data_IF_157002888574
#
_entry.id   IF_157002888574
#
_cell.length_a   1.000
_cell.length_b   1.000
_cell.length_c   1.000
_cell.angle_alpha   90.00
_cell.angle_beta   90.00
_cell.angle_gamma   90.00
#
_symmetry.space_group_name_H-M   'P 1'
#
loop_
_entity.id
_entity.type
_entity.pdbx_description
1 polymer ?
#
# COMPACT_ATOMS: atom_id res chain seq x y z
N UNK A 1 20.58 12.30 -0.48
CA UNK A 1 20.28 11.53 -1.21
C UNK A 1 18.54 11.09 -0.62
N UNK A 2 17.67 10.74 -1.72
CA UNK A 2 16.04 10.40 -1.06
C UNK A 2 16.02 8.99 -0.68
N UNK A 3 17.21 8.11 -1.55
CA UNK A 3 16.66 7.01 -1.53
C UNK A 3 18.09 6.40 -0.41
N UNK A 4 18.13 5.32 0.72
CA UNK A 4 19.47 5.13 0.74
C UNK A 4 20.02 3.85 0.03
N UNK A 5 21.54 4.31 -0.55
CA UNK A 5 22.19 3.27 -1.60
C UNK A 5 23.01 2.46 -0.53
N UNK A 6 22.71 1.94 0.49
CA UNK A 6 23.42 0.65 1.22
C UNK A 6 23.00 -0.98 0.83
N UNK A 7 23.50 -1.40 0.73
CA UNK A 7 22.98 -2.83 0.62
C UNK A 7 21.72 -3.02 1.70
N UNK A 8 21.52 -2.90 2.96
CA UNK A 8 20.51 -3.33 3.44
C UNK A 8 19.11 -2.38 3.03
N UNK A 9 19.96 -0.87 2.56
CA UNK A 9 18.72 0.40 2.27
C UNK A 9 18.03 -0.74 0.83
N UNK A 10 19.12 -1.10 -0.34
CA UNK A 10 18.16 -1.87 -1.09
C UNK A 10 17.51 -3.13 -0.97
N UNK A 11 17.60 -3.76 -0.01
CA UNK A 11 17.17 -5.27 0.42
C UNK A 11 15.73 -4.64 1.18
N UNK A 12 15.80 -3.97 1.88
CA UNK A 12 14.16 -3.14 2.72
C UNK A 12 13.31 -2.69 1.49
N UNK A 13 14.23 -2.38 0.64
CA UNK A 13 13.30 -1.56 -0.85
C UNK A 13 12.58 -2.68 -1.60
N UNK A 14 13.29 -3.87 -1.83
CA UNK A 14 13.74 -5.11 -2.42
C UNK A 14 12.62 -5.66 -1.76
N UNK A 15 12.44 -5.92 -0.59
CA UNK A 15 11.15 -6.37 0.18
C UNK A 15 9.50 -5.97 0.57
N UNK A 16 9.80 -4.71 0.40
CA UNK A 16 8.61 -3.05 0.19
C UNK A 16 7.58 -3.51 -0.54
N UNK A 17 8.40 -3.35 -2.30
CA UNK A 17 8.03 -3.97 -2.95
C UNK A 17 7.31 -5.20 -3.40
N UNK A 18 8.22 -6.36 -3.02
CA UNK A 18 7.57 -7.59 -2.79
C UNK A 18 6.23 -7.84 -1.67
N UNK A 19 6.39 -7.00 -0.61
CA UNK A 19 5.00 -7.48 0.06
C UNK A 19 3.79 -6.30 -0.72
N UNK A 20 4.12 -5.31 -0.86
CA UNK A 20 3.04 -4.92 -1.84
C UNK A 20 2.99 -5.26 -3.07
N UNK A 21 3.46 -5.96 -3.86
CA UNK A 21 3.22 -6.72 -5.21
C UNK A 21 2.00 -7.76 -4.78
N UNK A 22 2.50 -8.51 -3.60
CA UNK A 22 1.57 -9.66 -3.18
C UNK A 22 0.53 -9.31 -2.57
N UNK A 23 0.54 -8.35 -1.67
CA UNK A 23 -0.97 -7.22 -1.14
C UNK A 23 -1.58 -7.00 -2.25
N UNK A 24 -1.35 -6.38 -3.34
CA UNK A 24 -2.41 -5.80 -4.29
C UNK A 24 -2.48 -7.29 -5.07
N UNK A 25 -1.96 -8.22 -5.48
CA UNK A 25 -2.74 -9.53 -6.21
C UNK A 25 -3.40 -10.02 -5.93
N UNK A 26 -3.58 -10.42 -4.78
CA UNK A 26 -4.21 -10.75 -3.83
C UNK A 26 -5.01 -9.94 -3.46
N UNK A 27 -5.51 -9.04 -2.77
CA UNK A 27 -6.71 -8.18 -2.64
C UNK A 27 -7.45 -7.33 -3.93
N UNK A 28 -6.95 -7.88 -5.00
CA UNK A 28 -7.32 -6.75 -6.18
C UNK A 28 -7.31 -5.07 -5.83
N UNK A 29 -6.07 -4.86 -6.01
CA UNK A 29 -6.11 -3.47 -5.56
C UNK A 29 -5.30 -2.41 -7.06
N UNK A 30 -5.50 -1.40 -6.87
CA UNK A 30 -5.57 -0.28 -8.06
C UNK A 30 -4.01 0.14 -7.35
N UNK A 31 -4.53 0.63 -6.08
CA UNK A 31 -2.96 1.10 -5.73
C UNK A 31 -2.81 0.46 -4.13
N UNK A 32 -1.99 0.77 -3.02
CA UNK A 32 -1.44 0.36 -1.97
C UNK A 32 -1.20 1.63 -1.10
N UNK A 33 -1.61 2.08 0.39
CA UNK A 33 -0.73 2.60 0.82
C UNK A 33 -0.16 2.17 2.02
N UNK A 34 0.85 2.15 2.39
CA UNK A 34 1.92 1.47 3.48
C UNK A 34 2.52 2.91 4.22
N UNK A 35 3.03 2.47 5.48
CA UNK A 35 4.14 3.19 6.29
C UNK A 35 4.93 2.69 6.19
N UNK A 36 6.32 2.84 5.88
CA UNK A 36 8.10 2.56 6.68
C UNK A 36 7.75 3.70 8.27
N UNK A 37 7.89 2.77 9.35
CA UNK A 37 8.57 3.42 10.56
C UNK A 37 10.18 2.40 10.35
N UNK A 38 10.95 3.45 10.90
CA UNK A 38 12.20 3.34 11.21
C UNK A 38 12.82 4.27 12.70
N UNK A 39 12.62 3.37 13.41
CA UNK A 39 12.74 4.14 14.80
C UNK A 39 11.80 5.18 14.83
N UNK A 40 12.22 6.23 15.03
CA UNK A 40 11.26 7.88 15.32
C UNK A 40 11.25 8.25 14.18
N UNK A 41 11.28 7.66 12.36
CA UNK A 41 10.81 8.32 11.44
C UNK A 41 9.83 7.23 11.17
N UNK A 42 9.13 7.87 10.74
CA UNK A 42 7.88 7.63 9.46
C UNK A 42 8.31 8.24 8.14
N UNK A 43 7.64 7.06 6.88
CA UNK A 43 7.64 7.33 5.64
C UNK A 43 6.24 6.94 5.44
N UNK A 44 5.13 7.98 4.27
CA UNK A 44 4.30 7.49 3.57
C UNK A 44 4.99 6.99 2.58
N UNK A 45 3.88 5.68 2.04
CA UNK A 45 4.10 4.98 0.88
C UNK A 45 2.57 4.90 -0.11
N UNK A 46 2.82 5.19 -1.14
CA UNK A 46 1.39 5.12 -1.81
C UNK A 46 2.11 4.30 -3.19
N UNK A 47 2.03 3.24 -3.71
CA UNK A 47 2.23 2.36 -4.46
C UNK A 47 1.43 2.22 -5.65
N UNK A 48 1.60 1.94 -6.68
CA UNK A 48 0.83 1.67 -7.74
C UNK A 48 1.29 0.56 -8.53
N UNK A 49 1.07 0.38 -9.50
CA UNK A 49 1.89 -1.15 -10.38
C UNK A 49 2.86 -1.19 -10.99
N UNK A 50 3.19 0.14 -11.31
CA UNK A 50 4.11 0.56 -11.95
C UNK A 50 5.30 1.40 -11.03
N UNK A 51 4.93 2.36 -10.08
CA UNK A 51 5.73 2.83 -9.56
C UNK A 51 5.37 2.66 -8.03
N UNK A 52 6.26 4.08 -6.87
CA UNK A 52 5.94 4.22 -5.59
C UNK A 52 6.17 5.58 -5.28
N UNK A 53 5.10 6.40 -5.02
CA UNK A 53 5.62 7.94 -4.78
C UNK A 53 5.80 7.63 -2.91
N UNK A 54 6.72 8.26 -2.50
CA UNK A 54 7.08 7.99 -1.27
C UNK A 54 7.33 9.34 -0.69
N UNK A 55 6.86 9.98 0.92
CA UNK A 55 7.17 11.16 0.94
C UNK A 55 8.85 11.26 1.65
N UNK A 56 9.33 12.73 2.21
CA UNK A 56 10.15 12.32 3.03
C UNK A 56 9.78 12.09 4.63
N UNK A 57 11.12 11.65 4.80
CA UNK A 57 11.30 10.86 6.19
C UNK A 57 10.84 12.12 7.63
N UNK A 58 10.07 11.66 8.30
CA UNK A 58 9.75 12.71 9.03
C UNK A 58 9.73 12.20 10.43
N UNK A 59 10.28 12.79 11.66
CA UNK A 59 10.23 12.31 13.02
C UNK A 59 8.65 12.27 13.51
N UNK A 60 8.16 11.50 14.00
CA UNK A 60 6.84 11.33 14.38
C UNK A 60 6.79 11.52 15.42
N UNK A 61 7.95 11.32 16.18
CA UNK A 61 7.64 11.80 17.63
C UNK A 61 7.67 13.41 18.09
N UNK A 62 8.49 13.88 16.91
CA UNK A 62 8.22 15.49 17.15
C UNK A 62 6.87 16.34 15.98
N UNK A 63 6.40 15.43 15.28
CA UNK A 63 5.15 15.66 14.93
C UNK A 63 4.02 14.79 14.52
N UNK A 64 3.37 14.16 15.89
CA UNK A 64 2.53 13.47 16.13
C UNK A 64 1.47 13.44 14.96
N UNK A 65 1.19 14.82 15.22
CA UNK A 65 -0.42 15.24 14.32
C UNK A 65 -0.50 14.81 13.12
N UNK A 66 0.72 14.99 12.28
CA UNK A 66 0.76 14.78 10.90
C UNK A 66 1.08 12.83 10.38
N UNK A 67 1.09 11.77 12.15
CA UNK A 67 0.82 10.66 11.59
C UNK A 67 -0.48 10.20 11.92
N UNK A 68 -0.65 11.29 13.21
CA UNK A 68 -1.99 10.69 13.84
C UNK A 68 -2.94 10.80 12.36
N UNK A 69 -3.08 11.86 11.94
CA UNK A 69 -4.22 12.59 10.50
C UNK A 69 -4.43 11.58 9.82
N UNK A 70 -2.91 10.61 9.50
CA UNK A 70 -2.95 9.58 8.03
C UNK A 70 -4.03 8.59 8.31
N UNK A 71 -4.08 8.68 9.78
CA UNK A 71 -4.65 6.94 10.27
C UNK A 71 -6.19 8.03 10.59
N UNK A 72 -6.68 8.86 10.76
CA UNK A 72 -7.65 9.51 11.12
C UNK A 72 -8.84 9.74 9.75
N UNK A 73 -7.96 10.09 8.50
CA UNK A 73 -8.35 10.42 7.53
C UNK A 73 -8.49 9.05 6.14
N UNK A 74 -7.51 8.55 6.60
CA UNK A 74 -7.52 6.52 6.03
C UNK A 74 -9.15 5.96 6.30
N UNK A 75 -9.19 6.29 7.56
CA UNK A 75 -10.32 5.53 8.06
C UNK A 75 -11.77 5.98 7.75
N UNK A 76 -11.51 7.41 7.01
CA UNK A 76 -12.97 8.09 6.65
C UNK A 76 -12.77 7.65 4.79
N UNK A 77 -11.84 7.05 4.45
CA UNK A 77 -11.77 6.33 2.94
C UNK A 77 -12.62 5.40 2.67
N UNK A 78 -13.32 5.42 1.53
CA UNK A 78 -14.21 4.16 0.76
C UNK A 78 -13.19 3.01 0.92
N UNK A 79 -14.11 2.00 0.35
CA UNK A 79 -13.26 0.54 -0.57
C UNK A 79 -12.13 1.49 -1.70
N UNK A 80 -12.84 1.76 -2.61
CA UNK A 80 -11.94 2.17 -4.03
C UNK A 80 -10.98 3.39 -3.79
N UNK A 81 -11.76 4.35 -2.63
CA UNK A 81 -10.13 5.28 -1.97
C UNK A 81 -8.75 4.51 -1.08
N UNK A 82 -9.03 3.55 -0.35
CA UNK A 82 -7.75 2.61 0.25
C UNK A 82 -7.45 1.82 -1.10
N UNK A 83 -7.98 1.99 -2.06
CA UNK A 83 -7.16 1.60 -3.52
C UNK A 83 -8.10 -0.35 -4.09
N UNK A 84 -9.10 -0.47 -3.22
CA UNK A 84 -9.61 -1.65 -3.88
C UNK A 84 -10.32 -1.41 -5.05
N UNK A 85 -9.88 -2.32 -6.10
CA UNK A 85 -10.51 -1.70 -7.88
C UNK A 85 -12.15 -2.40 -7.05
N UNK A 86 -12.70 -1.74 -7.65
CA UNK A 86 -14.54 -1.68 -7.30
C UNK A 86 -15.00 -2.56 -8.58
N UNK A 87 -14.56 -2.68 -9.72
CA UNK A 87 -14.88 -3.85 -10.83
C UNK A 87 -14.36 -5.66 -10.69
N UNK A 88 -13.65 -5.69 -9.28
CA UNK A 88 -13.41 -7.06 -9.10
C UNK A 88 -14.42 -7.48 -8.16
N UNK A 89 -15.03 -8.01 -7.79
CA UNK A 89 -16.32 -8.88 -6.95
C UNK A 89 -16.10 -10.35 -7.02
N UNK A 90 -16.33 -10.97 -5.81
CA UNK A 90 -16.53 -12.77 -5.78
C UNK A 90 -17.59 -13.11 -7.20
N UNK A 91 -17.21 -14.11 -8.13
CA UNK A 91 -18.48 -14.58 -8.78
C UNK A 91 -19.62 -15.13 -8.29
N UNK A 92 -20.69 -14.40 -9.03
CA UNK A 92 -22.29 -14.94 -8.72
C UNK A 92 -21.93 -16.63 -8.95
N UNK A 93 -23.10 -17.38 -8.10
CA UNK A 93 -23.25 -18.44 -8.15
C UNK A 93 -23.58 -19.17 -9.78
N UNK A 94 -24.07 -18.07 -10.55
CA UNK A 94 -24.37 -18.53 -12.13
C UNK A 94 -23.32 -18.39 -13.08
N UNK A 95 -22.35 -17.39 -12.49
CA UNK A 95 -21.10 -17.05 -13.11
C UNK A 95 -20.03 -18.63 -12.96
N UNK A 96 -19.97 -18.69 -11.50
CA UNK A 96 -19.16 -19.70 -11.06
C UNK A 96 -19.78 -21.06 -12.37
N UNK A 97 -21.00 -21.07 -12.28
CA UNK A 97 -21.29 -22.60 -13.12
C UNK A 97 -21.59 -22.61 -14.24
N UNK A 98 -21.06 -21.41 -14.94
CA UNK A 98 -20.91 -21.09 -16.30
C UNK A 98 -19.47 -21.54 -16.53
N UNK A 99 -18.95 -20.68 -15.09
CA UNK A 99 -16.87 -21.23 -15.65
C UNK A 99 -16.82 -22.73 -15.58
N UNK A 100 -17.62 -23.66 -15.06
CA UNK A 100 -17.60 -24.55 -14.19
C UNK A 100 -17.67 -25.62 -16.02
N UNK A 101 -18.73 -24.85 -16.50
CA UNK A 101 -19.29 -25.80 -17.71
C UNK A 101 -18.17 -25.64 -18.94
N UNK A 102 -17.37 -24.89 -19.12
CA UNK A 102 -16.56 -24.24 -20.19
C UNK A 102 -15.13 -25.07 -20.08
#
# INVERSE_FOLDING_TARGET
PFENNTQHGRHTRGQLASYAGATMSVQFRNHLLTILICKNFARFIRWDRSCAIVTRAFDYSKNPLLFFEFFARFSQLTREQRGLCPSIRPARKSEANKARMA
#
